data_IF_251379380393
#
_entry.id   IF_251379380393
#
_cell.length_a   1.000
_cell.length_b   1.000
_cell.length_c   1.000
_cell.angle_alpha   90.00
_cell.angle_beta   90.00
_cell.angle_gamma   90.00
#
_symmetry.space_group_name_H-M   'P 1'
#
loop_
_entity.id
_entity.type
_entity.pdbx_description
1 polymer ?
#
# COMPACT_ATOMS: atom_id res chain seq x y z
N UNK A 1 13.22 -2.88 7.08
CA UNK A 1 13.57 -4.03 6.07
C UNK A 1 13.68 -3.60 4.67
N UNK A 2 15.27 -3.79 4.77
CA UNK A 2 15.73 -3.06 3.39
C UNK A 2 15.76 -4.17 2.25
N UNK A 3 15.11 -3.40 1.03
CA UNK A 3 14.90 -4.54 0.23
C UNK A 3 16.18 -5.63 0.04
N UNK A 4 17.47 -5.08 0.16
CA UNK A 4 18.47 -5.98 -0.23
C UNK A 4 18.52 -7.44 1.19
N UNK A 5 17.78 -6.84 2.31
CA UNK A 5 17.57 -7.97 3.20
C UNK A 5 17.01 -9.00 3.04
N UNK A 6 16.37 -8.94 1.63
CA UNK A 6 15.13 -9.97 1.39
C UNK A 6 15.76 -10.70 0.77
N UNK A 7 16.62 -10.06 -0.40
CA UNK A 7 16.98 -10.59 -1.33
C UNK A 7 18.25 -11.69 -0.55
N UNK A 8 19.13 -10.93 0.36
CA UNK A 8 20.10 -12.34 1.03
C UNK A 8 19.66 -13.01 1.92
N UNK A 9 18.60 -13.25 2.72
CA UNK A 9 17.37 -13.89 2.93
C UNK A 9 17.33 -15.18 1.78
N UNK A 10 16.88 -14.85 0.83
CA UNK A 10 16.46 -15.82 -0.31
C UNK A 10 17.67 -16.55 -1.14
N UNK A 11 18.82 -16.21 -0.76
CA UNK A 11 19.94 -16.86 -1.77
C UNK A 11 20.37 -17.90 -0.70
N UNK A 12 20.50 -16.84 0.97
CA UNK A 12 20.41 -18.46 1.70
C UNK A 12 19.57 -19.52 2.03
N UNK A 13 18.39 -19.59 1.29
CA UNK A 13 16.91 -20.28 1.52
C UNK A 13 17.56 -20.95 0.35
N UNK A 14 17.75 -20.59 -0.94
CA UNK A 14 18.20 -21.33 -2.31
C UNK A 14 19.19 -22.25 -2.14
N UNK A 15 20.49 -21.70 -1.64
CA UNK A 15 21.69 -22.34 -1.16
C UNK A 15 21.41 -23.87 -0.14
N UNK A 16 20.57 -23.78 0.75
CA UNK A 16 19.79 -24.50 2.04
C UNK A 16 19.45 -25.56 1.05
N UNK A 17 18.29 -25.21 0.25
CA UNK A 17 17.62 -26.11 -0.35
C UNK A 17 18.77 -27.03 -1.20
N UNK A 18 18.73 -26.71 -2.34
CA UNK A 18 20.20 -27.00 -3.23
C UNK A 18 21.19 -28.32 -2.35
N UNK A 19 21.97 -27.67 -0.87
CA UNK A 19 22.47 -28.80 -0.58
C UNK A 19 22.27 -29.33 0.46
N UNK A 20 20.67 -29.55 0.54
CA UNK A 20 19.75 -30.57 0.70
C UNK A 20 19.41 -31.28 0.20
N UNK A 21 18.95 -30.94 -1.34
CA UNK A 21 18.92 -31.87 -2.65
C UNK A 21 20.01 -32.56 -2.74
N UNK A 22 21.37 -32.00 -2.86
CA UNK A 22 22.70 -33.30 -3.07
C UNK A 22 22.72 -33.83 -1.85
N UNK A 23 22.38 -33.88 -0.50
CA UNK A 23 22.50 -34.62 0.74
C UNK A 23 21.86 -35.58 0.45
N UNK A 24 20.26 -36.09 -0.25
CA UNK A 24 19.68 -36.97 -0.26
C UNK A 24 19.99 -37.96 -1.77
N UNK A 25 20.23 -37.06 -2.69
CA UNK A 25 20.90 -37.51 -3.87
C UNK A 25 22.62 -37.90 -4.03
N UNK A 26 22.86 -38.74 -3.03
CA UNK A 26 24.44 -39.43 -3.80
C UNK A 26 24.38 -40.40 -2.40
N UNK A 27 24.65 -41.90 -2.91
CA UNK A 27 25.25 -42.69 -1.64
C UNK A 27 26.32 -43.26 -3.21
N UNK A 28 26.48 -42.97 -3.98
CA UNK A 28 27.41 -43.01 -4.92
C UNK A 28 28.95 -41.97 -5.27
N UNK A 29 28.60 -41.01 -5.23
CA UNK A 29 29.27 -40.00 -4.65
C UNK A 29 30.90 -40.48 -3.87
N UNK A 30 30.30 -41.05 -2.41
CA UNK A 30 30.75 -41.13 -0.96
C UNK A 30 32.03 -41.96 -0.96
N UNK A 31 31.69 -43.04 -2.03
CA UNK A 31 33.07 -43.83 -2.61
C UNK A 31 34.22 -43.45 -3.48
N UNK A 32 33.90 -42.90 -3.45
CA UNK A 32 35.09 -42.11 -4.82
C UNK A 32 36.01 -40.36 -4.60
N UNK A 33 35.53 -40.06 -3.35
CA UNK A 33 35.42 -38.66 -2.83
C UNK A 33 36.45 -38.88 -1.69
N UNK A 34 36.97 -39.80 -1.03
CA UNK A 34 37.93 -40.21 0.29
C UNK A 34 39.09 -40.13 0.54
N UNK A 35 39.69 -39.51 -0.69
CA UNK A 35 41.45 -38.99 -0.92
C UNK A 35 41.51 -37.45 -1.29
N UNK A 36 40.73 -36.52 -1.40
CA UNK A 36 41.16 -35.36 -1.24
C UNK A 36 40.33 -34.37 -0.33
N UNK A 37 41.00 -33.56 0.56
CA UNK A 37 40.01 -32.86 1.48
C UNK A 37 40.25 -33.11 2.27
N UNK A 38 41.20 -33.21 2.87
CA UNK A 38 41.67 -33.03 4.70
C UNK A 38 42.72 -31.41 4.24
N UNK A 39 42.43 -30.47 4.57
CA UNK A 39 42.73 -29.35 5.07
C UNK A 39 41.88 -27.97 5.14
N UNK A 40 42.45 -27.47 6.23
CA UNK A 40 41.71 -25.56 6.18
C UNK A 40 40.11 -25.12 6.00
N UNK A 41 39.83 -24.78 7.25
CA UNK A 41 39.35 -23.74 8.06
C UNK A 41 40.08 -22.16 7.34
N UNK A 42 38.71 -21.19 7.01
CA UNK A 42 38.82 -20.28 6.93
C UNK A 42 38.42 -19.86 5.60
N UNK A 43 37.55 -18.84 5.58
CA UNK A 43 37.29 -17.23 5.06
C UNK A 43 35.04 -17.29 4.34
N UNK A 44 34.62 -16.73 4.75
CA UNK A 44 33.46 -16.42 3.74
C UNK A 44 32.80 -16.09 2.39
N UNK A 45 32.40 -16.49 1.59
CA UNK A 45 31.72 -16.09 0.64
C UNK A 45 30.93 -14.86 0.47
N UNK A 46 30.50 -13.78 0.57
CA UNK A 46 29.45 -12.81 0.29
C UNK A 46 29.96 -12.22 -1.63
N UNK A 47 28.76 -13.21 -2.05
CA UNK A 47 29.04 -12.80 -3.55
C UNK A 47 28.15 -11.48 -3.70
N UNK A 48 28.43 -10.39 -3.56
CA UNK A 48 28.30 -9.27 -3.84
C UNK A 48 28.14 -9.19 -5.65
N UNK A 49 27.27 -10.12 -6.51
CA UNK A 49 27.75 -9.60 -7.87
C UNK A 49 27.14 -8.43 -7.95
N UNK A 50 27.67 -7.46 -8.44
CA UNK A 50 27.23 -6.36 -9.29
C UNK A 50 26.85 -6.76 -10.75
N UNK A 51 25.75 -6.69 -11.00
CA UNK A 51 24.71 -6.47 -11.94
C UNK A 51 25.31 -5.68 -13.22
N UNK A 52 25.99 -4.38 -13.16
CA UNK A 52 26.11 -3.73 -13.71
C UNK A 52 27.52 -3.90 -14.66
N UNK A 53 27.83 -5.07 -14.92
CA UNK A 53 28.63 -6.04 -15.91
C UNK A 53 28.18 -7.16 -16.65
N UNK A 54 28.53 -7.12 -17.98
CA UNK A 54 27.97 -8.41 -18.90
C UNK A 54 28.35 -9.84 -18.24
N UNK A 55 29.91 -9.70 -17.59
CA UNK A 55 30.11 -10.89 -16.70
C UNK A 55 28.80 -11.63 -15.62
N UNK A 56 28.41 -10.16 -14.47
CA UNK A 56 27.79 -10.50 -13.54
C UNK A 56 26.06 -11.00 -14.22
N UNK A 57 25.55 -10.74 -15.89
CA UNK A 57 24.66 -10.81 -15.85
C UNK A 57 24.41 -12.06 -16.67
N UNK A 58 25.84 -12.92 -17.20
CA UNK A 58 26.20 -13.76 -17.90
C UNK A 58 25.97 -15.39 -16.25
N UNK A 59 26.76 -14.78 -15.24
CA UNK A 59 26.45 -15.66 -14.14
C UNK A 59 25.64 -15.51 -13.33
N UNK A 60 24.86 -14.34 -13.16
CA UNK A 60 23.35 -14.89 -12.60
C UNK A 60 22.77 -15.91 -13.62
N UNK A 61 22.48 -15.57 -15.05
CA UNK A 61 21.95 -16.33 -15.83
C UNK A 61 22.10 -18.08 -15.70
N UNK A 62 23.07 -17.95 -15.53
CA UNK A 62 24.24 -19.69 -15.34
C UNK A 62 23.50 -19.93 -13.98
N UNK A 63 23.37 -19.40 -12.91
CA UNK A 63 23.13 -19.91 -11.84
C UNK A 63 21.26 -19.95 -11.61
N UNK A 64 20.77 -19.60 -12.74
CA UNK A 64 19.00 -20.46 -12.57
C UNK A 64 18.81 -20.98 -13.03
N UNK A 65 18.07 -22.43 -12.26
CA UNK A 65 18.35 -23.95 -13.07
C UNK A 65 17.16 -23.91 -14.26
N UNK A 66 17.67 -24.69 -14.71
CA UNK A 66 16.97 -24.84 -16.45
C UNK A 66 15.36 -24.96 -16.54
N UNK A 67 14.87 -25.89 -15.66
CA UNK A 67 13.45 -25.94 -15.15
C UNK A 67 13.07 -24.32 -15.14
N UNK A 68 13.66 -23.39 -14.15
CA UNK A 68 13.26 -21.82 -13.77
C UNK A 68 13.18 -21.19 -15.01
N UNK A 69 14.30 -21.57 -16.10
CA UNK A 69 14.85 -20.30 -17.75
C UNK A 69 13.48 -20.76 -18.90
N UNK A 70 13.16 -21.93 -18.74
CA UNK A 70 12.24 -22.48 -19.46
C UNK A 70 10.73 -22.03 -19.18
N UNK A 71 10.53 -21.69 -17.75
CA UNK A 71 9.31 -21.34 -17.15
C UNK A 71 9.65 -19.67 -17.28
N UNK A 72 10.06 -19.14 -17.19
CA UNK A 72 10.63 -17.52 -17.10
C UNK A 72 10.28 -17.06 -18.41
N UNK A 73 11.02 -17.95 -19.52
CA UNK A 73 11.14 -17.03 -20.96
C UNK A 73 10.48 -17.63 -21.70
N UNK A 74 10.07 -19.23 -22.01
CA UNK A 74 9.58 -20.15 -22.42
C UNK A 74 8.18 -19.91 -22.87
N UNK A 75 7.30 -19.16 -22.34
CA UNK A 75 6.13 -18.87 -23.17
C UNK A 75 6.17 -17.74 -24.35
N UNK A 76 7.42 -16.92 -24.22
CA UNK A 76 7.23 -16.06 -25.42
C UNK A 76 8.83 -16.37 -26.35
N UNK A 77 8.02 -17.67 -27.23
CA UNK A 77 8.99 -18.13 -28.25
C UNK A 77 9.67 -17.31 -29.08
N UNK A 78 9.82 -16.11 -29.59
CA UNK A 78 9.83 -15.14 -30.31
C UNK A 78 11.24 -14.13 -28.89
N UNK A 79 11.04 -14.16 -27.63
CA UNK A 79 12.08 -13.30 -26.49
C UNK A 79 12.65 -14.52 -26.58
N UNK A 80 12.34 -16.04 -26.19
CA UNK A 80 13.42 -16.93 -25.79
C UNK A 80 14.53 -17.12 -27.52
N UNK A 81 13.81 -17.24 -28.39
CA UNK A 81 14.55 -16.87 -29.58
C UNK A 81 15.43 -16.17 -29.87
N UNK A 82 15.35 -14.75 -29.34
CA UNK A 82 16.40 -13.50 -29.81
C UNK A 82 16.98 -13.55 -28.95
N UNK A 83 17.07 -14.11 -27.33
CA UNK A 83 17.46 -14.18 -26.71
C UNK A 83 19.09 -15.37 -27.01
N UNK A 84 18.17 -16.23 -26.98
CA UNK A 84 19.35 -17.78 -28.00
C UNK A 84 19.98 -17.40 -28.45
N UNK A 85 19.76 -16.85 -29.44
CA UNK A 85 20.26 -16.61 -31.15
C UNK A 85 21.19 -15.30 -30.36
N UNK A 86 21.09 -14.55 -29.42
CA UNK A 86 21.91 -13.12 -28.98
C UNK A 86 23.21 -14.14 -28.59
N UNK A 87 22.98 -15.02 -27.74
CA UNK A 87 23.44 -15.54 -26.83
C UNK A 87 24.38 -16.85 -27.75
N UNK A 88 23.76 -17.19 -28.84
CA UNK A 88 24.65 -18.42 -30.16
C UNK A 88 25.67 -18.03 -30.80
N UNK A 89 25.13 -17.03 -31.25
CA UNK A 89 26.21 -15.77 -32.20
C UNK A 89 27.83 -16.25 -31.45
N UNK A 90 28.28 -16.80 -31.52
CA UNK A 90 29.52 -16.79 -31.89
C UNK A 90 29.92 -15.77 -32.69
N UNK A 91 30.60 -14.76 -32.62
CA UNK A 91 31.05 -13.86 -33.82
C UNK A 91 32.85 -14.03 -33.69
N UNK A 92 33.09 -15.09 -34.70
CA UNK A 92 34.39 -15.07 -34.82
C UNK A 92 35.16 -14.15 -35.84
N UNK A 93 35.98 -13.26 -35.13
CA UNK A 93 36.84 -12.51 -36.20
C UNK A 93 37.83 -12.46 -35.63
N UNK A 94 39.07 -12.75 -37.04
CA UNK A 94 40.34 -13.06 -36.57
C UNK A 94 41.15 -14.27 -35.54
N UNK A 95 39.84 -15.69 -35.50
CA UNK A 95 40.22 -16.13 -34.06
C UNK A 95 40.33 -15.77 -32.93
N UNK A 96 39.30 -14.85 -32.49
CA UNK A 96 38.83 -14.68 -31.49
C UNK A 96 37.03 -14.64 -30.95
N UNK A 97 36.80 -15.20 -30.17
CA UNK A 97 35.85 -15.42 -29.50
C UNK A 97 35.36 -13.67 -29.53
N UNK A 98 34.58 -12.65 -30.03
CA UNK A 98 33.55 -11.69 -29.80
C UNK A 98 32.28 -11.73 -29.27
N UNK A 99 32.00 -11.88 -27.79
CA UNK A 99 30.61 -11.40 -27.49
C UNK A 99 30.14 -10.53 -27.87
N UNK A 100 28.75 -11.00 -28.29
CA UNK A 100 28.04 -10.17 -28.85
C UNK A 100 28.41 -8.08 -27.94
N UNK A 101 28.39 -7.18 -28.90
CA UNK A 101 28.14 -6.00 -28.18
C UNK A 101 27.46 -6.02 -26.86
N UNK A 102 27.78 -6.51 -25.52
CA UNK A 102 26.93 -6.33 -24.39
C UNK A 102 25.94 -5.19 -24.00
N UNK A 103 26.25 -3.95 -25.04
CA UNK A 103 25.20 -2.56 -24.66
C UNK A 103 24.10 -2.87 -25.31
N UNK A 104 23.86 -4.07 -26.46
CA UNK A 104 22.58 -4.01 -27.43
C UNK A 104 21.76 -5.11 -26.21
N UNK A 105 22.11 -6.45 -25.85
CA UNK A 105 21.62 -6.88 -24.68
C UNK A 105 21.11 -6.19 -23.46
N UNK A 106 21.70 -5.39 -23.29
CA UNK A 106 21.58 -4.72 -21.72
C UNK A 106 20.85 -3.96 -21.87
N UNK A 107 20.65 -3.36 -23.58
CA UNK A 107 19.45 -2.27 -23.54
C UNK A 107 17.94 -2.66 -23.52
N UNK A 108 18.14 -4.40 -24.08
CA UNK A 108 17.06 -4.91 -24.21
C UNK A 108 16.64 -5.60 -23.30
N UNK A 109 17.61 -6.02 -21.55
CA UNK A 109 17.17 -6.02 -20.37
C UNK A 109 16.85 -4.71 -19.88
N UNK A 110 17.26 -3.61 -20.42
CA UNK A 110 17.03 -2.38 -19.40
C UNK A 110 15.58 -2.05 -19.90
N UNK A 111 15.01 -1.78 -21.65
CA UNK A 111 13.44 -1.96 -22.12
C UNK A 111 12.39 -2.51 -21.51
N UNK A 112 12.88 -4.20 -21.23
CA UNK A 112 12.75 -5.04 -20.46
C UNK A 112 12.18 -5.41 -18.77
N UNK A 113 13.11 -4.27 -18.43
CA UNK A 113 13.45 -4.43 -16.83
C UNK A 113 12.14 -4.10 -16.41
N UNK A 114 11.19 -3.54 -16.80
CA UNK A 114 9.93 -3.29 -15.79
C UNK A 114 9.09 -4.74 -16.06
N UNK A 115 9.11 -4.99 -17.25
CA UNK A 115 8.39 -6.86 -17.79
C UNK A 115 8.84 -7.76 -17.10
N UNK A 116 10.24 -7.94 -17.05
CA UNK A 116 10.74 -9.09 -16.12
C UNK A 116 10.69 -8.93 -14.74
N UNK A 117 10.55 -7.64 -14.04
CA UNK A 117 10.43 -7.40 -12.45
C UNK A 117 8.62 -7.53 -12.16
N UNK A 118 8.08 -7.24 -13.15
CA UNK A 118 6.62 -7.53 -12.73
C UNK A 118 6.27 -9.32 -13.10
N UNK A 119 7.10 -9.92 -14.08
CA UNK A 119 6.74 -11.73 -14.12
C UNK A 119 7.69 -12.15 -13.10
N UNK A 120 8.65 -11.63 -12.79
CA UNK A 120 9.15 -12.34 -11.47
C UNK A 120 8.27 -11.53 -10.13
N UNK A 121 7.98 -10.77 -9.92
CA UNK A 121 6.69 -10.72 -8.49
C UNK A 121 5.31 -11.00 -8.22
N UNK A 122 5.03 -11.45 -9.62
CA UNK A 122 3.92 -12.75 -10.14
C UNK A 122 4.17 -14.05 -10.15
N UNK A 123 5.39 -14.68 -10.36
CA UNK A 123 5.99 -16.01 -9.67
C UNK A 123 6.07 -15.50 -8.33
N UNK A 124 6.91 -14.65 -7.91
CA UNK A 124 6.90 -14.85 -6.44
C UNK A 124 6.03 -15.01 -5.77
N UNK A 125 4.46 -14.49 -6.40
CA UNK A 125 3.27 -14.78 -5.97
C UNK A 125 2.62 -15.77 -5.75
N UNK A 126 2.55 -16.62 -6.76
CA UNK A 126 2.47 -18.17 -7.56
C UNK A 126 2.96 -18.82 -6.42
N UNK A 127 4.61 -18.76 -6.28
CA UNK A 127 5.05 -19.58 -5.25
C UNK A 127 4.48 -19.74 -3.74
N UNK A 128 4.59 -18.51 -3.39
CA UNK A 128 4.15 -18.04 -1.87
C UNK A 128 2.41 -18.69 -2.19
N UNK A 129 1.75 -18.39 -2.56
CA UNK A 129 0.83 -19.16 -2.64
C UNK A 129 0.58 -20.34 -2.69
N UNK A 130 1.19 -21.01 -3.53
CA UNK A 130 1.63 -22.41 -3.51
C UNK A 130 2.46 -22.83 -2.36
N UNK A 131 3.43 -22.32 -1.63
CA UNK A 131 4.00 -22.69 -0.38
C UNK A 131 3.02 -22.65 0.53
N UNK A 132 1.49 -21.81 0.54
CA UNK A 132 0.41 -22.38 1.48
C UNK A 132 -0.54 -22.66 1.17
N UNK A 133 -1.03 -22.80 -0.20
CA UNK A 133 -1.65 -24.35 -0.66
C UNK A 133 -1.50 -25.60 0.31
N UNK A 134 -0.86 -26.61 0.66
CA UNK A 134 -0.69 -27.17 0.83
C UNK A 134 -1.02 -27.66 2.93
N UNK A 135 -0.19 -26.36 3.33
CA UNK A 135 -0.76 -25.69 4.42
C UNK A 135 -1.99 -25.89 4.99
N UNK A 136 -2.82 -24.92 4.02
CA UNK A 136 -4.52 -24.39 3.85
C UNK A 136 -4.99 -26.15 3.39
N UNK A 137 -4.59 -26.82 2.47
CA UNK A 137 -5.09 -28.72 2.56
C UNK A 137 -5.18 -29.37 3.45
N UNK A 138 -3.81 -29.22 4.12
CA UNK A 138 -3.94 -30.30 5.25
C UNK A 138 -4.63 -29.52 6.75
N UNK A 139 -5.16 -28.45 6.33
CA UNK A 139 -5.64 -27.81 7.74
C UNK A 139 -7.50 -27.99 7.43
N UNK A 140 -7.83 -27.81 6.29
CA UNK A 140 -9.34 -28.31 5.24
C UNK A 140 -9.72 -29.36 7.08
N UNK A 141 -9.57 -30.35 7.51
CA UNK A 141 -9.82 -31.01 8.77
C UNK A 141 -9.81 -30.44 9.61
N UNK A 142 -9.28 -29.27 9.83
CA UNK A 142 -9.62 -28.65 11.16
C UNK A 142 -10.12 -27.00 10.74
N UNK A 143 -11.25 -26.91 10.52
CA UNK A 143 -11.75 -25.39 10.74
C UNK A 143 -11.29 -24.11 11.28
N UNK A 144 -10.58 -24.54 12.68
CA UNK A 144 -10.48 -23.60 12.91
C UNK A 144 -9.14 -22.77 12.81
N UNK A 145 -7.99 -24.32 12.47
CA UNK A 145 -7.04 -23.95 11.79
C UNK A 145 -6.92 -23.18 10.71
N UNK A 146 -7.81 -23.51 9.23
CA UNK A 146 -8.17 -23.05 8.54
C UNK A 146 -8.58 -21.51 8.32
N UNK A 147 -9.27 -21.50 9.11
CA UNK A 147 -9.69 -20.18 9.47
C UNK A 147 -8.63 -19.10 10.04
N UNK A 148 -7.93 -19.12 10.83
CA UNK A 148 -6.47 -18.87 11.42
C UNK A 148 -5.71 -18.26 10.10
N UNK A 149 -5.03 -19.23 9.80
CA UNK A 149 -4.30 -19.46 8.66
C UNK A 149 -4.62 -18.23 7.73
N UNK A 150 -5.77 -18.27 7.04
CA UNK A 150 -6.54 -16.84 6.51
C UNK A 150 -6.36 -15.66 6.96
N UNK A 151 -6.98 -15.80 8.04
CA UNK A 151 -6.82 -14.36 8.44
C UNK A 151 -5.37 -13.91 8.53
N UNK A 152 -4.44 -14.98 8.84
CA UNK A 152 -2.71 -14.30 8.94
C UNK A 152 -2.34 -13.76 7.44
N UNK A 153 -2.77 -14.73 6.12
CA UNK A 153 -2.53 -14.95 4.91
C UNK A 153 -3.47 -13.79 4.00
N UNK A 154 -4.29 -13.38 4.38
CA UNK A 154 -5.83 -12.51 3.30
C UNK A 154 -4.62 -10.92 3.31
N UNK A 155 -4.73 -10.52 4.60
CA UNK A 155 -4.02 -9.15 4.26
C UNK A 155 -2.36 -8.93 3.32
N UNK A 156 -1.58 -9.99 3.27
CA UNK A 156 -0.56 -10.34 2.63
C UNK A 156 -0.76 -10.42 1.36
N UNK A 157 -1.77 -11.28 0.79
CA UNK A 157 -2.49 -11.20 -0.33
C UNK A 157 -3.03 -10.00 -1.24
N UNK A 158 -3.82 -9.58 0.07
CA UNK A 158 -4.83 -8.56 -0.52
C UNK A 158 -3.40 -6.86 -0.87
N UNK A 159 -2.58 -6.96 -0.22
CA UNK A 159 -1.31 -6.04 -0.17
C UNK A 159 -1.03 -6.21 -1.38
N UNK A 160 -0.40 -7.34 -2.09
CA UNK A 160 0.61 -7.83 -3.40
C UNK A 160 -0.79 -7.43 -4.34
N UNK A 161 -2.18 -8.06 -4.02
CA UNK A 161 -2.84 -7.74 -5.78
C UNK A 161 -3.05 -5.97 -5.30
N UNK A 162 -2.67 -5.43 -4.61
CA UNK A 162 -3.20 -4.03 -4.67
C UNK A 162 -1.84 -3.43 -5.43
N UNK A 163 -0.45 -3.50 -4.61
CA UNK A 163 0.75 -3.36 -5.46
C UNK A 163 0.74 -4.04 -6.98
N UNK A 164 0.17 -5.16 -7.26
CA UNK A 164 0.28 -5.36 -9.17
C UNK A 164 -0.80 -4.53 -9.52
N UNK A 165 -1.83 -3.86 -8.87
CA UNK A 165 -2.86 -2.84 -9.68
C UNK A 165 -1.49 -2.06 -9.66
N UNK A 166 -1.09 -1.00 -8.87
CA UNK A 166 -0.58 0.32 -8.65
C UNK A 166 0.74 -0.31 -9.69
N UNK A 167 1.41 -1.32 -9.65
CA UNK A 167 2.34 -1.28 -11.20
C UNK A 167 1.57 -1.17 -12.30
N UNK A 168 0.75 -2.16 -12.35
CA UNK A 168 0.06 -2.08 -14.09
C UNK A 168 -0.71 -0.64 -14.14
N UNK A 169 -0.85 0.21 -13.32
CA UNK A 169 -1.39 1.68 -13.65
C UNK A 169 -0.46 2.35 -13.59
N UNK A 170 1.04 2.41 -13.15
CA UNK A 170 2.43 2.65 -13.69
C UNK A 170 2.94 2.33 -14.90
N UNK A 171 2.78 1.41 -14.99
CA UNK A 171 3.55 1.19 -16.76
C UNK A 171 2.87 1.90 -18.03
N UNK A 172 3.65 2.43 -18.43
CA UNK A 172 2.94 3.69 -18.97
C UNK A 172 2.73 2.79 -20.62
N UNK A 173 2.58 1.76 -20.99
CA UNK A 173 2.50 1.02 -22.26
C UNK A 173 0.56 0.75 -22.79
N UNK A 174 -0.08 1.46 -21.46
CA UNK A 174 -1.48 0.81 -21.52
C UNK A 174 -2.29 1.98 -21.08
N UNK A 175 -2.24 3.16 -21.64
CA UNK A 175 -3.15 4.27 -21.78
C UNK A 175 -5.14 3.61 -20.98
N UNK A 176 -5.06 2.98 -22.17
CA UNK A 176 -6.31 2.32 -22.35
C UNK A 176 -7.04 1.84 -20.51
N UNK A 177 -6.26 0.63 -20.49
CA UNK A 177 -5.89 0.22 -19.13
C UNK A 177 -6.05 0.88 -17.53
N UNK A 178 -4.83 1.80 -18.18
CA UNK A 178 -5.05 3.18 -17.12
C UNK A 178 -6.30 3.55 -16.83
N UNK A 179 -6.89 3.86 -18.19
CA UNK A 179 -8.15 4.64 -17.85
C UNK A 179 -9.17 4.06 -17.67
N UNK A 180 -9.20 2.59 -17.69
CA UNK A 180 -10.37 1.70 -17.27
C UNK A 180 -9.62 1.38 -15.38
N UNK A 181 -7.90 1.61 -14.89
CA UNK A 181 -8.19 1.52 -13.87
C UNK A 181 -8.15 2.40 -13.04
N UNK A 182 -8.04 3.94 -13.50
CA UNK A 182 -8.53 4.92 -12.72
C UNK A 182 -9.64 5.31 -12.15
N UNK A 183 -11.01 4.63 -12.53
CA UNK A 183 -12.43 4.70 -12.87
C UNK A 183 -13.05 3.07 -11.63
N UNK A 184 -12.60 2.85 -10.53
CA UNK A 184 -13.15 2.11 -9.97
C UNK A 184 -12.91 0.28 -10.01
N UNK A 185 -11.72 -0.13 -10.41
CA UNK A 185 -11.86 -1.97 -10.57
C UNK A 185 -11.54 -2.36 -9.01
N UNK A 186 -11.33 -1.85 -7.89
CA UNK A 186 -11.01 -2.58 -7.07
C UNK A 186 -12.16 -1.54 -5.54
N UNK A 187 -12.58 -3.08 -4.87
CA UNK A 187 -13.27 -2.06 -3.68
C UNK A 187 -13.09 -3.12 -2.38
N UNK A 188 -13.29 -2.46 -1.43
CA UNK A 188 -13.41 -2.98 -0.10
C UNK A 188 -14.71 -3.42 0.10
N UNK A 189 -15.24 -4.79 0.89
CA UNK A 189 -16.14 -4.95 1.21
C UNK A 189 -16.11 -5.69 2.52
N UNK A 190 -17.54 -5.52 3.50
CA UNK A 190 -17.57 -5.94 4.63
C UNK A 190 -19.60 -6.30 4.86
N UNK A 191 -19.51 -7.63 5.06
CA UNK A 191 -21.00 -8.25 5.38
C UNK A 191 -21.24 -7.71 6.59
N UNK A 192 -22.33 -6.84 7.23
CA UNK A 192 -22.74 -6.13 7.93
C UNK A 192 -24.22 -6.67 8.11
N UNK A 193 -24.80 -7.98 9.15
CA UNK A 193 -26.31 -8.20 9.02
C UNK A 193 -26.55 -8.64 7.73
N UNK A 194 -27.05 -8.48 7.38
CA UNK A 194 -27.84 -8.66 5.70
C UNK A 194 -27.74 -7.55 4.40
N UNK A 195 -26.99 -6.58 4.93
CA UNK A 195 -26.12 -5.50 3.93
C UNK A 195 -24.78 -5.72 3.82
N UNK A 196 -24.56 -5.43 2.18
CA UNK A 196 -23.07 -5.24 1.65
C UNK A 196 -22.66 -3.75 2.13
N UNK A 197 -21.88 -3.46 2.84
CA UNK A 197 -21.34 -1.97 2.60
C UNK A 197 -19.88 -1.97 2.08
N UNK A 198 -20.20 -1.35 0.97
CA UNK A 198 -18.62 -1.13 -0.15
C UNK A 198 -18.16 0.16 -0.22
N UNK A 199 -16.63 -0.07 -0.09
CA UNK A 199 -15.67 1.18 -0.10
C UNK A 199 -14.92 1.06 -1.55
N UNK A 200 -14.92 2.28 -2.24
CA UNK A 200 -14.07 2.03 -3.48
C UNK A 200 -12.94 2.54 -3.19
N UNK A 201 -12.04 1.77 -4.02
CA UNK A 201 -10.55 1.52 -3.76
C UNK A 201 -9.86 2.57 -4.90
N UNK A 202 -8.84 3.59 -5.24
CA UNK A 202 -8.66 4.39 -6.27
C UNK A 202 -7.30 4.77 -5.79
N UNK A 203 -6.08 4.74 -6.71
CA UNK A 203 -4.68 5.20 -6.89
C UNK A 203 -5.36 6.53 -7.70
N UNK A 204 -4.72 7.95 -6.95
CA UNK A 204 -4.72 9.43 -6.92
C UNK A 204 -3.35 10.11 -6.75
N UNK A 205 -2.66 10.16 -7.60
CA UNK A 205 -1.09 11.01 -7.43
C UNK A 205 -0.39 10.04 -6.57
N UNK A 206 -0.51 8.23 -7.05
CA UNK A 206 0.49 7.77 -6.55
C UNK A 206 0.42 7.17 -5.21
N UNK A 207 -0.93 7.42 -4.87
CA UNK A 207 -1.31 7.35 -3.21
C UNK A 207 -2.78 6.27 -3.28
N UNK A 208 -2.75 5.16 -2.76
CA UNK A 208 -4.25 4.27 -2.42
C UNK A 208 -5.12 5.09 -1.57
N UNK A 209 -6.38 4.89 -2.28
CA UNK A 209 -7.42 5.51 -1.18
C UNK A 209 -8.48 4.83 -1.02
N UNK A 210 -8.44 4.77 0.70
CA UNK A 210 -10.13 3.22 0.39
C UNK A 210 -11.06 4.90 0.85
N UNK A 211 -11.99 5.13 -0.05
CA UNK A 211 -12.88 5.80 0.33
C UNK A 211 -14.30 5.35 1.45
N UNK A 212 -14.65 6.59 1.76
CA UNK A 212 -16.44 5.50 2.81
C UNK A 212 -16.61 4.79 2.62
N UNK A 213 -17.61 3.71 3.06
CA UNK A 213 -18.20 2.57 3.23
C UNK A 213 -19.81 3.45 2.60
N UNK A 214 -20.28 2.60 1.68
CA UNK A 214 -21.39 2.77 1.43
C UNK A 214 -22.12 1.65 1.50
N UNK A 215 -23.94 1.81 1.51
CA UNK A 215 -24.75 0.91 1.30
C UNK A 215 -24.81 0.78 -0.31
N UNK A 216 -24.14 0.19 -1.16
CA UNK A 216 -24.24 0.29 -2.32
C UNK A 216 -23.37 -1.22 -2.85
N UNK A 217 -24.02 -1.91 -4.07
CA UNK A 217 -23.27 -3.45 -4.51
C UNK A 217 -22.21 -2.74 -4.57
N UNK A 218 -21.00 -3.32 -5.00
CA UNK A 218 -20.09 -3.14 -5.84
C UNK A 218 -19.88 -3.46 -7.58
N UNK A 219 -19.92 -2.89 -8.24
CA UNK A 219 -20.08 -2.92 -9.73
C UNK A 219 -19.77 -4.05 -9.94
N UNK A 220 -20.35 -4.08 -11.41
CA UNK A 220 -20.03 -5.93 -11.90
C UNK A 220 -19.19 -6.22 -12.61
N UNK A 221 -18.25 -7.25 -12.16
CA UNK A 221 -16.80 -7.19 -12.92
C UNK A 221 -15.32 -6.64 -11.67
N UNK A 222 -16.18 -5.86 -10.66
CA UNK A 222 -15.07 -5.22 -9.41
C UNK A 222 -14.24 -6.11 -8.94
N UNK A 223 -12.74 -5.94 -8.76
CA UNK A 223 -12.42 -6.47 -7.94
C UNK A 223 -12.54 -6.45 -6.60
N UNK A 224 -13.29 -7.72 -5.41
CA UNK A 224 -13.66 -7.28 -4.06
C UNK A 224 -12.58 -8.01 -3.13
N UNK A 225 -12.37 -7.16 -2.47
CA UNK A 225 -11.47 -7.21 -1.67
C UNK A 225 -12.24 -7.03 -0.42
N UNK A 226 -11.75 -8.21 1.03
CA UNK A 226 -12.20 -7.88 2.53
C UNK A 226 -11.84 -6.19 2.73
N UNK A 227 -13.02 -6.05 3.81
CA UNK A 227 -12.90 -4.55 3.79
C UNK A 227 -11.57 -4.63 5.26
N UNK A 228 -11.70 -5.75 5.98
CA UNK A 228 -11.13 -6.09 7.15
C UNK A 228 -9.28 -5.69 6.49
N UNK A 229 -8.90 -7.05 5.45
CA UNK A 229 -7.50 -6.70 5.06
C UNK A 229 -7.11 -5.68 4.73
N UNK A 230 -7.92 -4.86 3.91
CA UNK A 230 -7.70 -3.64 3.22
C UNK A 230 -7.58 -2.46 4.53
N UNK A 231 -8.29 -2.54 5.32
CA UNK A 231 -7.90 -1.53 6.77
C UNK A 231 -6.97 -1.76 7.35
N UNK A 232 -6.62 -2.87 7.07
CA UNK A 232 -4.81 -3.62 8.31
C UNK A 232 -3.78 -3.30 7.73
N UNK A 233 -4.21 -2.23 6.17
CA UNK A 233 -2.73 -1.71 5.66
C UNK A 233 -2.95 -0.38 5.90
N UNK A 234 -3.44 0.14 6.37
CA UNK A 234 -3.65 1.66 7.09
C UNK A 234 -2.56 1.87 8.42
N UNK A 235 -1.59 2.22 7.98
CA UNK A 235 -0.43 2.74 9.23
C UNK A 235 -1.21 3.06 10.05
N UNK A 236 -1.04 2.22 11.53
CA UNK A 236 -2.03 2.86 12.34
C UNK A 236 -0.71 3.92 13.50
N UNK A 237 0.29 3.90 12.98
CA UNK A 237 1.60 5.32 13.67
C UNK A 237 1.26 6.62 12.89
N UNK A 238 1.03 6.39 11.64
CA UNK A 238 1.12 7.61 10.38
C UNK A 238 -0.64 7.24 9.78
N UNK A 239 -1.79 7.35 10.24
CA UNK A 239 -2.51 7.47 9.60
C UNK A 239 -3.25 8.53 9.07
N UNK A 240 -3.55 8.64 7.21
CA UNK A 240 -3.54 9.59 6.66
C UNK A 240 -4.75 9.67 6.56
N UNK A 241 -5.74 10.81 6.90
CA UNK A 241 -7.12 10.45 6.25
C UNK A 241 -7.14 11.60 5.03
N UNK A 242 -8.79 12.11 4.61
CA UNK A 242 -8.84 12.89 3.64
C UNK A 242 -10.21 13.04 3.65
N UNK A 243 -10.61 14.13 3.64
CA UNK A 243 -11.70 15.19 3.39
C UNK A 243 -12.22 15.40 1.50
N UNK A 244 -12.81 15.08 0.95
CA UNK A 244 -13.44 15.40 -0.42
C UNK A 244 -14.14 16.64 0.07
N UNK A 245 -14.13 18.12 -0.10
CA UNK A 245 -14.95 19.16 0.39
C UNK A 245 -15.27 19.50 -1.46
N UNK A 246 -16.25 20.26 -0.92
CA UNK A 246 -16.87 21.35 -2.56
C UNK A 246 -18.17 22.17 -2.06
N UNK A 247 -17.55 23.07 -2.53
CA UNK A 247 -18.69 24.43 -2.64
C UNK A 247 -19.21 25.12 -4.33
N UNK A 248 -19.65 26.06 -4.27
CA UNK A 248 -20.38 26.19 -5.54
C UNK A 248 -18.70 26.92 -6.18
N UNK A 249 -18.36 26.01 -7.54
CA UNK A 249 -17.44 26.74 -7.95
C UNK A 249 -15.78 26.22 -7.55
N UNK A 250 -16.12 25.44 -6.82
CA UNK A 250 -14.66 25.07 -6.41
C UNK A 250 -14.75 23.40 -5.41
N UNK A 251 -13.70 22.74 -5.72
CA UNK A 251 -13.11 21.17 -5.08
C UNK A 251 -12.25 20.70 -4.38
N UNK A 252 -11.91 20.00 -3.74
CA UNK A 252 -10.89 19.32 -3.15
C UNK A 252 -10.46 18.65 -2.09
N UNK A 253 -9.38 17.84 -2.16
CA UNK A 253 -9.39 16.76 -0.55
C UNK A 253 -8.20 17.64 0.14
N UNK A 254 -8.92 17.60 1.33
CA UNK A 254 -7.96 18.59 2.60
C UNK A 254 -7.33 16.75 2.71
N UNK A 255 -6.25 16.21 3.03
CA UNK A 255 -5.39 15.71 3.48
C UNK A 255 -4.99 16.11 5.17
N UNK A 256 -5.30 14.75 5.90
CA UNK A 256 -5.06 15.39 7.19
C UNK A 256 -4.42 13.53 7.91
N UNK A 257 -2.93 14.30 8.34
CA UNK A 257 -2.18 13.20 9.14
C UNK A 257 -3.13 13.20 10.85
N UNK A 258 -3.39 11.78 11.05
CA UNK A 258 -4.19 11.55 12.24
C UNK A 258 -3.05 10.74 13.23
N UNK A 259 -3.43 11.20 14.38
CA UNK A 259 -2.71 10.40 15.93
C UNK A 259 -3.55 9.27 15.87
N UNK A 260 -2.62 8.53 16.71
CA UNK A 260 -3.08 7.18 16.91
C UNK A 260 -3.67 7.24 18.89
N UNK A 261 -4.83 8.59 18.98
CA UNK A 261 -5.43 8.74 20.29
C UNK A 261 -6.60 8.29 19.73
N UNK A 262 -7.91 8.54 21.00
CA UNK A 262 -9.03 8.10 20.83
C UNK A 262 -9.87 8.82 20.28
N UNK A 263 -9.74 10.43 19.88
CA UNK A 263 -9.98 11.00 18.83
C UNK A 263 -9.71 10.56 17.58
N UNK A 264 -8.38 10.12 16.97
CA UNK A 264 -8.02 10.15 16.08
C UNK A 264 -8.61 9.05 15.40
N UNK A 265 -9.21 7.92 16.33
CA UNK A 265 -9.69 6.50 15.86
C UNK A 265 -10.67 6.80 16.28
N UNK A 266 -11.86 7.96 16.57
CA UNK A 266 -13.13 8.25 16.18
C UNK A 266 -13.51 8.93 14.93
N UNK A 267 -12.45 9.56 14.65
CA UNK A 267 -12.58 10.54 13.11
C UNK A 267 -11.95 9.59 12.11
N UNK A 268 -10.96 8.33 12.25
CA UNK A 268 -10.79 7.66 10.98
C UNK A 268 -12.24 7.03 11.50
N UNK A 269 -12.57 6.11 11.87
CA UNK A 269 -13.81 5.36 11.89
C UNK A 269 -14.87 6.13 11.47
N UNK A 270 -15.57 7.21 11.15
CA UNK A 270 -16.10 8.36 11.05
C UNK A 270 -16.02 8.96 9.52
N UNK A 271 -14.65 8.64 9.02
CA UNK A 271 -14.38 8.84 8.09
C UNK A 271 -14.23 7.82 7.07
N UNK A 272 -14.24 6.49 7.33
CA UNK A 272 -14.32 5.35 6.68
C UNK A 272 -15.35 4.93 6.64
N UNK A 273 -16.39 5.17 7.79
CA UNK A 273 -17.93 5.00 7.57
C UNK A 273 -17.67 3.16 8.15
N UNK A 274 -16.78 2.74 9.02
CA UNK A 274 -16.55 1.66 10.01
C UNK A 274 -17.67 1.17 10.01
N UNK A 275 -18.38 2.21 10.74
CA UNK A 275 -19.56 1.68 11.49
C UNK A 275 -21.27 1.85 10.91
N UNK A 276 -20.92 2.47 9.91
CA UNK A 276 -22.07 2.17 9.19
C UNK A 276 -22.43 3.55 7.97
N UNK A 277 -22.99 3.40 7.24
CA UNK A 277 -22.87 4.82 6.01
C UNK A 277 -23.86 6.17 6.72
N UNK A 278 -24.57 6.15 7.30
CA UNK A 278 -25.20 6.85 8.04
C UNK A 278 -24.29 7.29 9.73
N UNK A 279 -23.39 6.74 9.69
CA UNK A 279 -22.37 7.34 10.95
C UNK A 279 -20.91 7.83 10.10
N UNK A 280 -20.99 8.30 9.19
CA UNK A 280 -19.98 8.88 8.71
C UNK A 280 -20.12 10.51 8.36
N UNK A 281 -18.56 11.39 8.00
CA UNK A 281 -18.65 12.44 7.67
C UNK A 281 -18.99 12.84 6.47
N UNK A 282 -18.90 11.87 5.31
CA UNK A 282 -19.37 11.64 3.61
C UNK A 282 -21.38 12.40 3.74
N UNK A 283 -20.73 13.39 3.32
CA UNK A 283 -21.84 13.69 2.91
C UNK A 283 -22.80 15.45 3.85
N UNK A 284 -22.10 15.36 4.90
CA UNK A 284 -21.78 16.40 5.59
C UNK A 284 -21.47 17.72 5.17
N UNK A 285 -21.85 18.62 5.65
CA UNK A 285 -22.18 20.04 5.83
C UNK A 285 -20.60 20.98 7.09
N UNK A 286 -20.23 21.89 6.35
CA UNK A 286 -19.73 22.46 7.18
C UNK A 286 -20.25 23.24 7.79
N UNK A 287 -20.52 23.36 9.61
CA UNK A 287 -21.48 24.17 10.12
C UNK A 287 -21.41 25.76 11.02
N UNK A 288 -19.73 26.06 11.12
CA UNK A 288 -19.71 26.83 11.49
C UNK A 288 -17.90 27.63 11.12
N UNK A 289 -17.52 28.92 11.81
CA UNK A 289 -16.42 29.38 11.68
C UNK A 289 -16.66 29.92 13.12
N UNK A 290 -14.93 30.28 13.43
CA UNK A 290 -14.44 31.59 14.96
C UNK A 290 -13.07 32.27 13.93
N UNK A 291 -13.27 33.24 15.02
CA UNK A 291 -12.34 34.09 14.58
C UNK A 291 -11.75 34.48 13.04
N UNK A 292 -13.11 35.04 11.99
CA UNK A 292 -12.64 35.28 10.77
C UNK A 292 -11.83 36.21 10.97
N UNK A 293 -10.66 35.79 9.53
CA UNK A 293 -9.36 36.93 9.98
C UNK A 293 -8.71 37.18 10.34
N UNK A 294 -8.58 36.63 11.91
CA UNK A 294 -8.18 36.70 12.94
C UNK A 294 -6.95 35.49 13.67
N UNK A 295 -6.01 35.77 14.12
CA UNK A 295 -5.64 34.94 14.99
C UNK A 295 -5.94 33.69 15.30
N UNK A 296 -5.88 32.62 15.30
CA UNK A 296 -6.91 31.35 16.07
C UNK A 296 -8.49 30.81 14.94
N UNK A 297 -7.93 31.80 14.06
CA UNK A 297 -9.40 31.26 12.57
C UNK A 297 -9.32 29.86 12.52
N UNK A 298 -10.59 29.19 13.15
CA UNK A 298 -10.89 28.34 12.59
C UNK A 298 -12.43 27.85 11.79
N UNK A 299 -12.67 26.76 11.14
CA UNK A 299 -13.91 25.93 10.48
C UNK A 299 -13.99 24.45 11.29
N UNK A 300 -15.21 24.73 11.43
CA UNK A 300 -16.05 23.59 11.71
C UNK A 300 -16.47 22.51 11.15
N UNK A 301 -17.16 21.16 11.51
CA UNK A 301 -17.61 20.24 10.62
C UNK A 301 -17.49 19.04 11.49
N UNK A 302 -18.29 17.70 10.90
CA UNK A 302 -18.59 16.63 11.45
C UNK A 302 -19.29 16.41 12.02
N UNK A 303 -20.78 17.41 11.66
CA UNK A 303 -21.97 16.71 12.33
C UNK A 303 -22.34 15.14 11.58
N UNK A 304 -22.37 14.76 11.82
CA UNK A 304 -23.11 13.24 11.20
C UNK A 304 -24.23 12.61 11.06
N UNK A 305 -25.19 13.26 12.72
CA UNK A 305 -26.31 12.71 12.85
C UNK A 305 -27.51 13.44 12.65
N UNK A 306 -26.86 14.94 12.74
CA UNK A 306 -27.72 15.91 12.72
C UNK A 306 -28.72 16.26 14.46
N UNK A 307 -27.92 15.25 15.56
CA UNK A 307 -28.70 15.38 16.75
C UNK A 307 -27.06 15.96 17.69
N UNK A 308 -26.47 16.19 16.92
CA UNK A 308 -24.97 16.86 18.01
C UNK A 308 -23.85 16.49 17.88
N UNK A 309 -23.51 15.30 16.94
CA UNK A 309 -22.84 14.64 16.43
C UNK A 309 -22.04 13.82 17.94
N UNK A 310 -22.93 12.57 18.62
CA UNK A 310 -22.51 11.66 19.43
C UNK A 310 -20.96 11.44 19.39
N UNK A 311 -20.64 11.06 20.45
CA UNK A 311 -18.77 9.93 20.19
C UNK A 311 -19.49 9.07 19.64
N UNK A 312 -18.85 8.60 19.50
CA UNK A 312 -18.87 6.95 19.30
C UNK A 312 -17.43 6.18 19.92
N UNK A 313 -16.79 6.52 20.05
CA UNK A 313 -15.53 6.14 20.98
C UNK A 313 -15.32 6.28 22.64
N UNK A 314 -15.52 5.59 23.20
CA UNK A 314 -16.22 5.90 24.91
C UNK A 314 -14.83 6.29 25.77
N UNK A 315 -15.16 7.15 26.46
CA UNK A 315 -14.11 7.35 27.24
C UNK A 315 -12.77 8.77 26.53
N UNK A 316 -13.39 8.97 25.81
CA UNK A 316 -12.36 10.51 25.13
C UNK A 316 -12.28 11.49 26.11
N UNK A 317 -10.82 11.63 26.93
CA UNK A 317 -10.41 12.66 27.47
C UNK A 317 -10.27 13.89 26.85
N UNK A 318 -9.95 15.15 27.57
CA UNK A 318 -9.19 16.63 27.00
C UNK A 318 -7.84 16.55 27.87
N UNK A 319 -7.34 17.44 26.91
CA UNK A 319 -5.52 17.93 27.47
C UNK A 319 -4.92 15.97 27.56
N UNK A 320 -3.78 16.49 28.69
CA UNK A 320 -2.75 15.57 28.24
C UNK A 320 -2.05 15.15 27.09
N UNK A 321 -1.94 14.11 26.20
CA UNK A 321 -1.64 14.29 25.27
C UNK A 321 -2.45 14.63 23.86
N UNK A 322 -3.35 15.55 24.40
CA UNK A 322 -4.22 16.15 23.25
C UNK A 322 -3.74 17.97 23.01
N UNK A 323 -3.35 18.38 24.13
CA UNK A 323 -2.95 19.64 24.12
C UNK A 323 -1.75 19.63 22.93
N UNK A 324 -2.42 20.81 22.08
CA UNK A 324 -0.96 20.90 20.96
C UNK A 324 -1.39 22.37 20.77
N UNK A 325 -0.29 23.36 20.75
CA UNK A 325 -0.34 24.33 19.47
C UNK A 325 -1.37 24.70 18.81
N UNK A 326 -1.72 25.89 18.97
CA UNK A 326 -2.58 26.11 17.95
C UNK A 326 -1.79 27.05 16.48
N UNK A 327 -1.47 25.85 15.76
CA UNK A 327 -0.96 25.86 14.68
C UNK A 327 -2.19 26.05 13.24
N UNK A 328 -1.65 26.67 11.99
CA UNK A 328 -2.47 26.30 10.88
C UNK A 328 -2.28 25.19 10.59
N UNK A 329 -3.16 24.21 10.71
CA UNK A 329 -3.93 23.38 9.79
C UNK A 329 -4.15 22.27 11.22
N UNK A 330 -3.64 22.88 12.50
CA UNK A 330 -4.10 21.41 13.73
C UNK A 330 -5.38 21.21 13.60
N UNK A 331 -5.59 19.78 13.61
CA UNK A 331 -6.90 19.53 13.67
C UNK A 331 -7.42 18.78 15.40
N UNK A 332 -8.60 19.47 15.74
CA UNK A 332 -9.09 19.42 17.29
C UNK A 332 -10.40 18.70 17.14
N UNK A 333 -11.16 18.21 18.55
CA UNK A 333 -12.22 18.46 18.55
C UNK A 333 -12.91 19.14 18.81
N UNK A 334 -14.74 19.45 18.47
CA UNK A 334 -15.04 20.86 18.92
C UNK A 334 -15.52 20.69 20.48
N UNK A 335 -15.65 21.89 20.87
CA UNK A 335 -15.88 22.49 22.33
C UNK A 335 -17.34 22.95 22.12
N UNK A 336 -18.24 22.02 22.20
CA UNK A 336 -20.24 22.81 22.41
C UNK A 336 -20.40 22.58 24.04
N UNK A 337 -20.56 23.97 24.23
CA UNK A 337 -21.06 24.10 25.25
C UNK A 337 -21.60 23.40 26.04
N UNK A 338 -20.74 22.67 27.28
CA UNK A 338 -20.78 21.20 28.03
C UNK A 338 -20.55 20.01 27.36
N UNK A 339 -20.44 19.83 26.62
CA UNK A 339 -20.01 18.35 26.09
C UNK A 339 -18.72 18.52 24.82
N UNK A 340 -17.42 18.30 25.82
CA UNK A 340 -16.19 17.81 24.85
C UNK A 340 -16.18 16.55 24.73
N UNK A 341 -17.41 15.71 24.44
CA UNK A 341 -17.48 14.69 23.96
C UNK A 341 -18.47 14.65 22.95
N UNK A 342 -18.12 15.60 21.79
CA UNK A 342 -18.99 15.11 20.71
C UNK A 342 -17.98 14.66 19.35
N UNK A 343 -18.35 14.24 17.99
CA UNK A 343 -17.84 14.10 17.38
C UNK A 343 -17.24 14.82 16.36
N UNK A 344 -17.73 16.51 16.33
CA UNK A 344 -17.53 17.62 15.29
C UNK A 344 -16.00 17.97 15.54
N UNK A 345 -15.24 18.13 14.63
CA UNK A 345 -13.77 18.26 15.15
C UNK A 345 -13.48 20.17 14.26
N UNK A 346 -12.70 20.30 14.60
CA UNK A 346 -12.40 22.11 14.08
C UNK A 346 -10.71 21.55 13.70
N UNK A 347 -10.81 22.66 12.17
CA UNK A 347 -9.68 22.81 11.61
C UNK A 347 -8.91 24.16 11.75
N UNK A 348 -7.59 24.39 12.47
CA UNK A 348 -7.29 26.13 12.49
C UNK A 348 -6.82 26.73 11.03
N UNK A 349 -7.14 27.39 10.61
CA UNK A 349 -7.05 28.13 9.15
C UNK A 349 -5.91 28.88 9.26
N UNK A 350 -5.98 29.47 10.48
CA UNK A 350 -4.74 30.76 10.92
C UNK A 350 -4.58 30.30 12.41
N UNK A 351 -2.98 29.86 12.56
CA UNK A 351 -2.51 29.90 13.81
C UNK A 351 -2.74 31.03 15.29
N UNK A 352 -2.37 30.96 16.10
CA UNK A 352 -2.27 31.64 17.33
C UNK A 352 -1.17 30.30 18.52
N UNK A 353 0.27 30.83 18.40
CA UNK A 353 0.84 29.38 19.08
C UNK A 353 0.84 29.85 20.09
N UNK A 354 0.67 30.89 21.09
CA UNK A 354 0.85 31.33 21.89
C UNK A 354 -0.40 30.62 22.96
N UNK A 355 -1.50 30.02 21.90
CA UNK A 355 -1.99 29.40 23.09
C UNK A 355 -2.32 27.78 22.63
N UNK A 356 -3.00 27.07 23.21
CA UNK A 356 -3.07 25.59 23.39
C UNK A 356 -4.67 25.45 22.90
N UNK A 357 -4.61 23.95 22.25
CA UNK A 357 -6.15 23.42 22.42
C UNK A 357 -5.44 22.20 22.81
N UNK A 358 -7.02 22.10 23.83
CA UNK A 358 -6.30 21.25 24.75
C UNK A 358 -7.42 19.57 23.98
N UNK A 359 -7.76 19.43 22.68
CA UNK A 359 -8.36 18.38 22.04
C UNK A 359 -7.98 18.26 20.17
N UNK A 360 -6.64 18.37 20.67
CA UNK A 360 -5.64 18.20 19.15
C UNK A 360 -5.42 16.75 18.85
N UNK A 361 -5.63 16.53 17.65
CA UNK A 361 -5.74 14.75 16.94
C UNK A 361 -5.15 14.78 16.13
N UNK A 362 -4.95 15.53 15.26
CA UNK A 362 -4.42 15.59 13.46
C UNK A 362 -4.24 17.04 13.05
N UNK A 363 -3.33 16.97 11.66
CA UNK A 363 -2.60 18.02 11.52
C UNK A 363 -3.08 17.67 9.89
N UNK A 364 -3.54 18.80 9.49
CA UNK A 364 -3.55 18.92 7.50
C UNK A 364 -2.00 19.33 7.22
N UNK A 365 -2.06 18.56 6.00
CA UNK A 365 -1.05 17.61 5.60
C UNK A 365 -0.68 18.41 4.24
N UNK A 366 0.50 19.34 3.72
CA UNK A 366 0.49 19.81 2.62
C UNK A 366 0.30 21.50 2.55
N UNK A 367 0.78 22.28 1.81
CA UNK A 367 0.06 23.76 1.64
C UNK A 367 -0.99 23.86 0.64
N UNK A 368 -1.17 22.57 -0.14
CA UNK A 368 -2.53 23.08 -1.02
C UNK A 368 -3.64 22.22 -0.33
N UNK A 369 -3.41 21.25 0.54
CA UNK A 369 -4.93 20.75 1.91
C UNK A 369 -4.74 22.25 2.64
N UNK A 370 -3.62 22.86 3.11
CA UNK A 370 -4.13 24.15 4.02
C UNK A 370 -4.69 25.59 3.36
N UNK A 371 -4.34 25.53 2.20
CA UNK A 371 -5.04 26.53 0.99
C UNK A 371 -5.97 26.34 1.20
N UNK A 372 -6.54 25.14 0.69
CA UNK A 372 -8.17 24.58 0.76
C UNK A 372 -8.82 24.99 1.66
N UNK A 373 -8.18 24.62 3.27
CA UNK A 373 -8.70 25.14 4.25
C UNK A 373 -9.02 26.41 4.35
N UNK A 374 -8.05 27.22 3.58
CA UNK A 374 -8.27 28.84 4.28
C UNK A 374 -9.51 29.81 3.01
N UNK A 375 -9.11 28.93 2.00
CA UNK A 375 -9.98 29.45 1.08
C UNK A 375 -11.82 28.97 1.78
N UNK A 376 -11.86 27.77 2.18
CA UNK A 376 -13.02 27.16 3.24
C UNK A 376 -13.67 28.65 4.12
N UNK A 377 -12.49 28.80 4.86
CA UNK A 377 -12.60 30.02 5.93
C UNK A 377 -12.96 31.25 5.46
N UNK A 378 -12.11 31.56 4.33
CA UNK A 378 -12.74 32.59 3.57
C UNK A 378 -14.43 32.63 3.17
N UNK A 379 -15.02 32.10 2.90
CA UNK A 379 -16.25 32.13 2.02
C UNK A 379 -17.45 32.90 3.46
N UNK A 380 -18.33 33.92 2.58
CA UNK A 380 -19.38 34.76 3.47
C UNK A 380 -20.27 33.49 4.19
N UNK A 381 -20.14 31.95 3.88
CA UNK A 381 -21.45 31.23 4.18
C UNK A 381 -20.53 29.64 4.07
N UNK A 382 -19.44 29.33 5.44
CA UNK A 382 -18.86 28.39 5.40
C UNK A 382 -19.92 27.13 5.40
N UNK A 383 -21.53 26.70 5.42
CA UNK A 383 -22.33 26.45 5.11
C UNK A 383 -22.71 25.37 4.12
N UNK A 384 -22.19 26.66 2.69
CA UNK A 384 -22.31 25.94 1.87
C UNK A 384 -21.18 24.62 1.20
N UNK A 385 -19.97 24.68 2.01
CA UNK A 385 -19.01 23.77 1.76
C UNK A 385 -19.73 22.47 2.47
N UNK A 386 -19.66 21.46 1.95
CA UNK A 386 -19.87 19.91 2.23
C UNK A 386 -18.54 19.24 1.82
N UNK A 387 -18.74 18.06 2.45
CA UNK A 387 -18.28 16.96 2.35
C UNK A 387 -18.36 16.12 1.65
N UNK A 388 -18.15 15.91 0.31
CA UNK A 388 -18.72 15.25 -0.68
C UNK A 388 -18.22 14.15 -0.48
N UNK A 389 -17.16 13.31 -0.32
CA UNK A 389 -16.73 11.70 0.01
C UNK A 389 -15.68 12.75 1.14
N UNK A 390 -15.17 11.19 1.80
CA UNK A 390 -13.81 11.05 2.59
C UNK A 390 -13.43 9.49 2.65
N UNK A 391 -12.18 9.53 3.21
CA UNK A 391 -11.27 8.23 3.22
C UNK A 391 -10.23 8.30 4.02
N UNK A 392 -9.64 7.52 3.96
CA UNK A 392 -7.85 7.02 4.66
C UNK A 392 -7.00 6.66 3.16
N UNK A 393 -5.48 6.96 3.58
CA UNK A 393 -4.93 6.92 1.93
C UNK A 393 -4.14 5.43 3.24
N UNK A 394 -4.00 4.48 1.87
CA UNK A 394 -3.35 2.91 2.47
C UNK A 394 -2.06 4.07 1.81
N UNK A 395 -0.57 3.51 2.63
CA UNK A 395 0.64 3.56 2.48
C UNK A 395 0.83 2.65 1.20
N UNK A 396 1.54 3.30 0.25
CA UNK A 396 2.59 2.26 -1.13
C UNK A 396 3.57 2.49 -0.16
N UNK A 397 4.48 1.17 -0.04
CA UNK A 397 5.35 0.68 0.46
C UNK A 397 6.70 1.93 0.31
#
# INVERSE_FOLDING_TARGET
MKIIDVYSLIGANAVRADIKERSTKSEAWRKNSKKKYEDESILPFSMGVRLSTSKGLEVAYSCVPESYRNELFGQDELFSQEINELFSQEIIENGKVMNPECDEVFNIFKEKEEEISMKLKINLFINTVNEFIPELNNSINDRHKALKIRKEIQPAITKMLLLLLCESINSQDDQAFIGAMRDSLAYAVIKKEEKFLTAKITLKDGQLHLHCLKDEKPPYKALILPYESVRELVNPTKTMAFLDVGWPGNNGKVYIEVGNTGRGKQFVMLTTGELGPSLSYRNTTMEGMGWKGQPGEWICGGNYDSKGAAPVVEGLTENGEYVKPRIPGLVAGAHVLGSNKNAKFIIYARGQPQQKDGLGFGQVEGEKSLELVRAMAALDNIKDVRIVDCGVVLPLL
#
